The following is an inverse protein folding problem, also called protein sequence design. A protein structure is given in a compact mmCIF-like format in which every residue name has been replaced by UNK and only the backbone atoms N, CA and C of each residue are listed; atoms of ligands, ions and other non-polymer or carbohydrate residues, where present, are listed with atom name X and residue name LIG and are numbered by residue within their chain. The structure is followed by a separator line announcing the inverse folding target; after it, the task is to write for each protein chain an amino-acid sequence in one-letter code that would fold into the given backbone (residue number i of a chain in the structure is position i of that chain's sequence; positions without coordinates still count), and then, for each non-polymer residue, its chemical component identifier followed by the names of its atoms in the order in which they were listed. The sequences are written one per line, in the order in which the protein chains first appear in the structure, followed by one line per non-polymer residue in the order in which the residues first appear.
data_IF_137872676134
#
_entry.id   IF_137872676134
#
_cell.length_a   1.000
_cell.length_b   1.000
_cell.length_c   1.000
_cell.angle_alpha   90.00
_cell.angle_beta   90.00
_cell.angle_gamma   90.00
#
_symmetry.space_group_name_H-M   'P 1'
#
loop_
_entity.id
_entity.type
_entity.pdbx_description
1 polymer ?
#
# COMPACT_ATOMS: atom_id res chain seq x y z
N UNK A 1 -6.59 -21.83 6.64
CA UNK A 1 -5.37 -20.94 7.18
C UNK A 1 -4.95 -19.47 5.66
N UNK A 2 -5.59 -18.21 6.57
CA UNK A 2 -4.69 -17.37 5.31
C UNK A 2 -3.86 -17.00 6.30
N UNK A 3 -2.73 -16.58 5.18
CA UNK A 3 -1.31 -16.09 5.47
C UNK A 3 -1.48 -14.78 5.18
N UNK A 4 -1.11 -13.99 6.20
CA UNK A 4 -0.79 -12.53 5.72
C UNK A 4 0.74 -11.70 5.42
N UNK A 5 1.56 -11.35 5.07
CA UNK A 5 2.57 -10.86 4.71
C UNK A 5 2.39 -9.40 4.66
N UNK A 6 3.46 -8.64 5.38
CA UNK A 6 3.83 -7.81 5.76
C UNK A 6 2.76 -7.09 6.98
N UNK A 7 2.22 -8.14 7.75
CA UNK A 7 1.16 -8.06 8.80
C UNK A 7 1.21 -7.05 9.89
N UNK A 8 2.64 -6.47 9.82
CA UNK A 8 3.57 -5.13 11.18
C UNK A 8 3.01 -3.65 10.69
N UNK A 9 2.65 -3.92 8.97
CA UNK A 9 2.57 -2.87 8.08
C UNK A 9 1.11 -2.45 8.34
N UNK A 10 1.08 -1.36 7.65
CA UNK A 10 -0.39 -0.54 8.47
C UNK A 10 -2.06 -1.22 6.96
N UNK A 11 -1.29 -1.83 5.88
CA UNK A 11 -2.42 -2.72 5.42
C UNK A 11 -2.42 -3.91 5.81
N UNK A 12 -1.17 -4.68 5.81
CA UNK A 12 -1.25 -5.83 6.46
C UNK A 12 -1.94 -6.10 8.04
N UNK A 13 -1.50 -5.36 9.15
CA UNK A 13 -2.14 -4.92 9.90
C UNK A 13 -3.56 -4.86 10.16
N UNK A 14 -3.77 -3.93 9.12
CA UNK A 14 -5.19 -3.66 8.83
C UNK A 14 -6.58 -5.16 8.41
N UNK A 15 -5.36 -5.71 7.85
CA UNK A 15 -6.10 -7.07 7.24
C UNK A 15 -6.03 -8.28 8.16
N UNK A 16 -4.99 -8.69 8.61
CA UNK A 16 -4.41 -9.51 10.06
C UNK A 16 -6.09 -9.27 11.33
N UNK A 17 -6.38 -8.25 11.52
CA UNK A 17 -7.25 -7.30 12.22
C UNK A 17 -8.64 -7.54 11.51
N UNK A 18 -9.39 -7.25 10.41
CA UNK A 18 -10.48 -7.69 9.75
C UNK A 18 -10.69 -8.97 9.52
N UNK A 19 -9.65 -10.30 9.16
CA UNK A 19 -9.91 -11.01 8.89
C UNK A 19 -10.57 -11.71 10.90
N UNK A 20 -9.46 -11.37 11.40
CA UNK A 20 -10.15 -12.13 12.69
C UNK A 20 -11.20 -11.44 13.09
N UNK A 21 -11.76 -10.21 13.14
CA UNK A 21 -12.85 -9.98 13.36
C UNK A 21 -14.35 -10.68 12.91
N UNK A 22 -13.89 -10.94 11.40
CA UNK A 22 -14.44 -12.27 10.90
C UNK A 22 -14.83 -13.81 11.32
N UNK A 23 -13.66 -14.02 12.05
CA UNK A 23 -13.78 -15.13 12.70
C UNK A 23 -12.99 -16.44 11.71
N UNK A 24 -11.99 -15.75 11.21
CA UNK A 24 -11.38 -16.37 10.17
C UNK A 24 -9.80 -16.51 10.99
N UNK A 25 -9.26 -18.05 10.40
CA UNK A 25 -8.13 -17.86 11.09
C UNK A 25 -6.81 -17.76 10.30
N UNK A 26 -5.97 -16.31 11.10
CA UNK A 26 -4.90 -15.70 10.77
C UNK A 26 -3.81 -16.57 10.71
N UNK A 27 -2.89 -16.65 10.13
CA UNK A 27 -1.30 -16.60 10.43
C UNK A 27 -0.72 -15.32 9.69
N UNK A 28 0.02 -14.19 10.60
CA UNK A 28 0.69 -13.61 9.99
C UNK A 28 1.95 -13.60 10.23
N UNK A 29 3.12 -13.68 8.98
CA UNK A 29 4.34 -13.33 9.07
C UNK A 29 4.95 -12.14 9.14
N UNK A 30 6.07 -12.68 10.34
CA UNK A 30 6.43 -11.10 10.65
C UNK A 30 8.17 -11.71 10.41
N UNK A 31 9.65 -10.64 10.60
CA UNK A 31 11.02 -11.46 10.20
C UNK A 31 11.24 -11.09 11.87
N UNK A 32 10.47 -10.18 13.01
CA UNK A 32 10.56 -10.56 14.39
C UNK A 32 9.17 -10.39 14.91
N UNK A 33 9.06 -11.73 15.79
CA UNK A 33 7.94 -12.43 16.03
C UNK A 33 7.63 -11.38 17.51
N UNK A 34 8.47 -11.73 18.15
CA UNK A 34 8.90 -10.95 19.41
C UNK A 34 8.60 -9.11 19.96
N UNK A 35 9.00 -8.27 18.36
CA UNK A 35 8.55 -7.25 18.40
C UNK A 35 7.23 -6.61 17.78
N UNK A 36 6.38 -7.74 17.19
CA UNK A 36 5.40 -7.50 16.39
C UNK A 36 3.99 -7.24 17.37
N UNK A 37 3.55 -6.21 17.37
CA UNK A 37 2.17 -5.37 17.98
C UNK A 37 1.38 -5.92 17.11
N UNK A 38 0.98 -6.97 16.96
CA UNK A 38 -0.68 -7.85 15.88
C UNK A 38 -1.54 -8.26 17.34
N UNK A 39 -2.52 -8.24 16.78
CA UNK A 39 -4.18 -8.67 17.05
C UNK A 39 -3.60 -10.10 18.18
N UNK A 40 -4.24 -10.23 19.08
CA UNK A 40 -4.34 -11.22 20.15
C UNK A 40 -5.63 -12.68 18.80
N UNK A 41 -4.81 -13.48 19.13
CA UNK A 41 -5.93 -14.61 18.07
C UNK A 41 -5.02 -14.76 16.45
N UNK A 42 -3.93 -14.21 16.07
CA UNK A 42 -3.23 -14.27 15.02
C UNK A 42 -2.07 -15.27 15.49
N UNK A 43 -2.11 -16.57 14.62
CA UNK A 43 -0.72 -17.15 14.75
C UNK A 43 0.12 -16.62 14.25
N UNK A 44 1.25 -15.73 14.65
CA UNK A 44 2.36 -15.78 14.78
C UNK A 44 3.92 -16.44 14.39
N UNK A 45 4.18 -16.21 13.29
CA UNK A 45 5.01 -16.92 12.20
C UNK A 45 6.47 -16.23 11.93
N UNK A 46 7.77 -16.67 12.43
CA UNK A 46 8.76 -16.13 11.85
C UNK A 46 9.09 -16.47 10.11
N UNK A 47 9.12 -15.37 9.22
CA UNK A 47 9.61 -15.66 7.85
C UNK A 47 10.52 -14.23 7.10
N UNK A 48 10.85 -14.58 6.14
CA UNK A 48 11.35 -13.27 5.60
C UNK A 48 11.08 -13.64 3.82
N UNK A 49 10.28 -12.87 2.98
CA UNK A 49 10.04 -12.93 1.69
C UNK A 49 11.22 -13.19 0.80
N UNK A 50 12.84 -12.39 1.43
CA UNK A 50 13.93 -12.53 0.88
C UNK A 50 14.84 -13.38 0.76
N UNK A 51 13.93 -14.18 1.86
CA UNK A 51 14.78 -15.76 2.06
C UNK A 51 13.79 -16.74 1.99
N UNK A 52 13.55 -17.22 0.49
CA UNK A 52 12.39 -18.47 0.86
C UNK A 52 12.56 -19.43 1.76
N UNK A 53 13.69 -20.16 2.16
CA UNK A 53 13.96 -20.97 2.98
C UNK A 53 13.40 -20.78 4.55
N UNK A 54 13.10 -20.03 4.74
CA UNK A 54 11.99 -19.31 6.17
C UNK A 54 10.71 -19.44 6.18
N UNK A 55 10.47 -19.92 5.11
CA UNK A 55 9.10 -19.99 4.81
C UNK A 55 8.19 -21.44 4.89
N UNK A 56 8.44 -22.50 5.03
CA UNK A 56 8.13 -23.85 5.20
C UNK A 56 7.11 -23.61 6.63
N UNK A 57 6.99 -23.76 7.48
CA UNK A 57 6.39 -23.51 8.60
C UNK A 57 5.57 -22.44 8.56
N UNK A 58 5.68 -20.84 7.80
CA UNK A 58 4.58 -20.56 7.51
C UNK A 58 3.70 -20.62 6.57
N UNK A 59 3.90 -21.47 5.42
CA UNK A 59 2.98 -21.88 4.50
C UNK A 59 2.83 -23.30 4.83
N UNK A 60 2.89 -23.61 5.74
CA UNK A 60 2.41 -25.44 6.19
C UNK A 60 0.68 -24.66 6.29
N UNK A 61 -0.49 -25.74 5.66
CA UNK A 61 -1.69 -25.58 6.02
C UNK A 61 -2.63 -24.48 5.57
N UNK A 62 -1.06 -23.44 4.90
CA UNK A 62 -2.19 -22.10 4.32
C UNK A 62 -2.88 -22.49 3.18
N UNK A 63 -3.98 -22.01 2.52
CA UNK A 63 -4.88 -21.82 1.81
C UNK A 63 -4.99 -20.77 0.77
N UNK A 64 -4.67 -19.67 1.70
CA UNK A 64 -4.94 -18.19 0.76
C UNK A 64 -3.63 -17.35 1.09
N UNK A 65 -3.11 -16.87 0.31
CA UNK A 65 -1.93 -15.96 1.24
C UNK A 65 -2.47 -14.12 0.48
N UNK A 66 -2.39 -13.24 1.36
CA UNK A 66 -2.90 -11.68 1.23
C UNK A 66 -1.10 -11.31 1.13
N UNK A 67 -0.86 -11.09 0.10
CA UNK A 67 0.39 -11.02 -0.24
C UNK A 67 1.08 -9.39 -0.31
N UNK A 68 1.92 -8.69 0.66
CA UNK A 68 2.48 -7.33 0.31
C UNK A 68 3.60 -7.88 0.34
N UNK A 69 4.68 -7.07 -0.95
CA UNK A 69 6.04 -7.51 -1.74
C UNK A 69 6.59 -6.52 -0.82
N UNK A 70 7.71 -6.57 0.00
CA UNK A 70 8.39 -5.29 -0.05
C UNK A 70 9.14 -4.95 -1.31
N UNK A 71 8.65 -4.02 -2.37
CA UNK A 71 9.40 -3.96 -3.18
C UNK A 71 10.86 -3.50 -3.19
N UNK A 72 11.74 -3.92 -4.64
CA UNK A 72 13.01 -3.89 -4.48
C UNK A 72 13.54 -4.36 -3.51
N UNK A 73 13.45 -4.37 -2.63
CA UNK A 73 14.56 -4.69 -1.57
C UNK A 73 14.56 -6.28 -1.47
N UNK A 74 13.12 -6.92 -2.04
CA UNK A 74 13.54 -8.65 -1.92
C UNK A 74 13.34 -9.17 -3.10
N UNK A 75 13.31 -8.61 -4.41
CA UNK A 75 13.06 -8.97 -5.91
C UNK A 75 14.12 -9.74 -6.12
N UNK A 76 15.04 -9.94 -5.72
CA UNK A 76 16.08 -10.95 -6.20
C UNK A 76 15.90 -12.42 -5.55
N UNK A 77 15.17 -12.47 -4.73
CA UNK A 77 13.64 -13.66 -3.94
C UNK A 77 12.68 -14.03 -4.94
N UNK A 78 12.19 -13.18 -5.82
CA UNK A 78 10.93 -12.88 -5.68
C UNK A 78 10.94 -14.48 -6.55
N UNK A 79 11.20 -14.83 -7.90
CA UNK A 79 11.06 -16.03 -8.81
C UNK A 79 10.86 -17.23 -7.95
N UNK A 80 11.90 -17.77 -6.46
CA UNK A 80 11.77 -18.68 -5.58
C UNK A 80 10.57 -18.43 -4.52
N UNK A 81 10.54 -17.55 -4.07
CA UNK A 81 9.22 -16.88 -3.39
C UNK A 81 7.85 -17.35 -3.25
N UNK A 82 8.00 -16.56 -4.85
CA UNK A 82 6.41 -16.97 -5.70
C UNK A 82 6.25 -18.05 -5.78
N UNK A 83 7.09 -19.19 -6.43
CA UNK A 83 7.22 -20.55 -6.54
C UNK A 83 6.74 -21.20 -5.29
N UNK A 84 7.49 -20.94 -4.67
CA UNK A 84 7.45 -21.10 -2.92
C UNK A 84 5.56 -21.65 -2.32
N UNK A 85 5.19 -19.93 -2.12
CA UNK A 85 4.04 -19.56 -2.40
C UNK A 85 3.04 -20.58 -2.92
N UNK A 86 3.05 -20.26 -4.52
CA UNK A 86 2.33 -21.45 -5.29
C UNK A 86 2.12 -22.58 -5.00
N UNK A 87 3.60 -23.58 -4.46
CA UNK A 87 2.86 -25.11 -3.92
C UNK A 87 2.36 -24.39 -2.62
N UNK A 88 1.49 -24.17 -1.90
CA UNK A 88 1.07 -24.27 -1.05
C UNK A 88 -0.55 -23.47 -0.92
N UNK A 89 -0.34 -22.22 -1.31
CA UNK A 89 -2.14 -21.67 -1.70
C UNK A 89 -2.77 -22.01 -2.90
N UNK A 90 -3.48 -22.21 -3.07
CA UNK A 90 -4.88 -22.17 -3.99
C UNK A 90 -5.02 -20.77 -4.53
N UNK A 91 -4.78 -19.62 -4.03
CA UNK A 91 -5.40 -18.29 -4.33
C UNK A 91 -4.25 -17.71 -3.55
N UNK A 92 -4.04 -16.48 -4.67
CA UNK A 92 -3.06 -15.49 -4.03
C UNK A 92 -3.41 -14.07 -3.96
N UNK A 93 -3.56 -13.42 -2.83
CA UNK A 93 -4.48 -11.72 -2.97
C UNK A 93 -2.95 -10.80 -2.88
N UNK A 94 -2.57 -9.86 -3.98
CA UNK A 94 -1.52 -9.41 -4.37
C UNK A 94 -1.92 -7.76 -3.94
N UNK A 95 -1.04 -7.50 -3.28
CA UNK A 95 -0.97 -5.65 -3.23
C UNK A 95 -0.24 -5.16 -3.72
N UNK A 96 -1.25 -4.96 -5.03
CA UNK A 96 -0.09 -4.40 -6.67
C UNK A 96 -0.10 -2.66 -6.05
N UNK A 97 0.27 -2.15 -7.15
CA UNK A 97 0.12 -0.63 -7.50
C UNK A 97 -1.16 -0.13 -8.35
N UNK A 98 -1.93 0.79 -8.38
CA UNK A 98 -2.20 1.63 -9.37
C UNK A 98 -1.04 1.82 -10.44
N UNK A 99 -1.23 1.92 -12.15
CA UNK A 99 0.01 2.31 -12.82
C UNK A 99 0.82 1.09 -13.65
N UNK A 100 0.46 0.01 -12.85
CA UNK A 100 0.97 -1.39 -13.12
C UNK A 100 0.21 -1.49 -14.29
N UNK A 101 1.09 -1.38 -15.79
CA UNK A 101 -0.24 -1.77 -16.85
C UNK A 101 -0.34 -3.67 -17.38
N UNK A 102 -1.48 -3.36 -18.09
CA UNK A 102 -1.93 -4.17 -18.15
C UNK A 102 -1.30 -5.14 -18.99
N UNK A 103 -0.65 -6.56 -19.26
CA UNK A 103 -0.17 -7.35 -20.05
C UNK A 103 -0.83 -7.30 -21.48
N UNK A 104 -0.52 -6.17 -22.70
CA UNK A 104 -0.88 -6.54 -23.96
C UNK A 104 0.59 -6.45 -25.06
N UNK A 105 0.24 -6.63 -26.03
CA UNK A 105 0.97 -6.64 -26.97
C UNK A 105 1.56 -5.29 -27.33
N UNK A 106 2.79 -4.89 -27.24
CA UNK A 106 3.28 -2.97 -27.58
C UNK A 106 3.11 -2.77 -26.15
N UNK A 107 2.31 -2.92 -24.82
CA UNK A 107 2.93 -2.39 -23.37
C UNK A 107 4.13 -1.61 -23.87
N UNK A 108 4.75 -0.82 -22.99
CA UNK A 108 6.23 -0.89 -22.45
C UNK A 108 6.00 -1.51 -20.96
N UNK A 109 6.87 -1.93 -21.01
CA UNK A 109 7.54 -2.62 -19.60
C UNK A 109 7.95 -0.80 -18.83
N UNK A 110 7.71 -1.25 -17.33
CA UNK A 110 8.19 0.06 -16.64
C UNK A 110 9.77 -0.51 -16.23
N UNK A 111 9.94 0.75 -15.89
CA UNK A 111 11.68 0.41 -15.20
C UNK A 111 12.00 -1.07 -14.69
N UNK A 112 12.46 -1.64 -14.66
CA UNK A 112 12.33 -2.82 -13.58
C UNK A 112 13.14 -2.22 -12.40
N UNK A 113 13.52 -1.24 -12.31
CA UNK A 113 14.40 -0.73 -10.98
C UNK A 113 13.25 0.26 -10.17
N UNK A 114 12.56 0.61 -11.20
CA UNK A 114 10.79 1.21 -10.58
C UNK A 114 10.05 0.54 -9.45
N UNK A 115 9.41 1.03 -8.82
CA UNK A 115 8.54 0.40 -7.60
C UNK A 115 7.29 -0.15 -8.77
N UNK A 116 6.90 0.42 -9.94
CA UNK A 116 5.97 -0.09 -10.83
C UNK A 116 6.18 -1.46 -11.42
N UNK A 117 7.88 -1.47 -11.76
CA UNK A 117 8.29 -2.48 -12.13
C UNK A 117 8.66 -3.82 -11.49
N UNK A 118 9.19 -3.15 -9.94
CA UNK A 118 8.66 -4.25 -9.08
C UNK A 118 7.46 -5.29 -9.32
N UNK A 119 6.32 -3.94 -8.71
CA UNK A 119 5.03 -4.68 -8.88
C UNK A 119 4.49 -5.56 -10.07
N UNK A 120 4.83 -4.95 -11.44
CA UNK A 120 4.84 -5.53 -12.63
C UNK A 120 5.47 -6.93 -12.97
N UNK A 121 6.61 -7.10 -12.21
CA UNK A 121 7.32 -8.11 -12.42
C UNK A 121 6.45 -8.76 -11.35
N UNK A 122 6.25 -8.90 -10.32
CA UNK A 122 5.30 -10.14 -8.91
C UNK A 122 4.13 -10.24 -9.46
N UNK A 123 3.05 -9.66 -10.17
CA UNK A 123 1.89 -10.07 -10.80
C UNK A 123 2.55 -10.84 -11.98
N UNK A 124 3.58 -10.84 -12.62
CA UNK A 124 3.68 -11.93 -13.76
C UNK A 124 3.88 -13.09 -13.17
N UNK A 125 5.03 -12.78 -12.18
CA UNK A 125 5.70 -13.97 -11.43
C UNK A 125 3.99 -15.10 -10.68
N UNK A 126 3.43 -14.50 -9.84
CA UNK A 126 2.32 -14.99 -9.64
C UNK A 126 1.18 -15.51 -10.90
N UNK A 127 0.95 -15.23 -11.66
CA UNK A 127 -0.09 -15.33 -13.18
C UNK A 127 0.75 -16.45 -13.51
N UNK A 128 1.39 -16.85 -13.51
CA UNK A 128 2.91 -17.86 -14.20
C UNK A 128 2.85 -19.33 -13.56
N UNK A 129 2.57 -19.23 -12.08
CA UNK A 129 2.84 -19.94 -10.77
C UNK A 129 1.84 -20.77 -10.62
N UNK A 130 0.25 -20.75 -11.28
CA UNK A 130 -1.00 -21.44 -11.19
C UNK A 130 -1.93 -21.41 -10.00
N UNK A 131 -1.61 -20.96 -8.89
CA UNK A 131 -2.98 -20.60 -8.26
C UNK A 131 -3.40 -19.25 -8.94
N UNK A 132 -5.30 -19.46 -8.26
CA UNK A 132 -5.88 -18.39 -8.42
C UNK A 132 -5.15 -17.11 -8.08
N UNK A 133 -5.40 -15.98 -8.85
CA UNK A 133 -5.03 -14.47 -8.37
C UNK A 133 -5.57 -13.48 -8.30
N UNK A 134 -5.55 -12.62 -7.73
CA UNK A 134 -6.54 -11.37 -7.51
C UNK A 134 -5.35 -9.85 -7.08
N UNK A 135 -4.94 -9.08 -8.02
CA UNK A 135 -4.64 -7.75 -7.50
C UNK A 135 -5.59 -6.95 -7.58
N UNK A 136 -5.09 -6.46 -6.01
CA UNK A 136 -5.64 -5.27 -5.45
C UNK A 136 -4.47 -4.24 -6.37
N UNK A 137 -4.95 -2.71 -6.67
CA UNK A 137 -3.80 -1.49 -7.77
C UNK A 137 -4.09 -0.23 -6.63
N UNK A 138 -3.97 -0.56 -5.78
CA UNK A 138 -4.42 0.92 -4.62
C UNK A 138 -3.78 1.84 -5.87
N UNK A 139 -4.10 3.24 -5.04
CA UNK A 139 -3.76 4.57 -5.84
C UNK A 139 -3.10 5.06 -4.55
N UNK A 140 -2.96 6.59 -4.08
CA UNK A 140 -1.84 7.23 -3.33
C UNK A 140 -2.74 6.22 -1.82
N UNK A 141 -1.85 6.20 -1.31
CA UNK A 141 -2.14 5.82 0.71
C UNK A 141 -2.41 7.48 1.21
N UNK A 142 -3.77 7.33 2.00
CA UNK A 142 -3.80 8.32 2.91
C UNK A 142 -2.29 8.38 3.91
N UNK A 143 -1.90 6.80 4.29
CA UNK A 143 -0.67 6.92 5.59
C UNK A 143 0.87 7.82 4.61
N UNK A 144 0.53 8.05 3.20
CA UNK A 144 1.86 8.77 2.52
C UNK A 144 2.02 9.96 3.35
N UNK A 145 0.87 10.53 3.19
CA UNK A 145 0.79 12.56 4.38
C UNK A 145 1.67 12.09 5.62
N UNK A 146 1.98 11.13 6.03
CA UNK A 146 2.54 11.06 7.66
C UNK A 146 4.11 11.58 7.31
N UNK A 147 4.49 11.28 5.70
CA UNK A 147 5.83 12.59 5.65
C UNK A 147 5.86 14.15 6.61
N UNK A 148 4.76 14.61 6.28
CA UNK A 148 4.51 15.95 6.89
C UNK A 148 4.02 15.97 8.37
N UNK A 149 4.17 14.93 9.10
CA UNK A 149 4.23 14.58 10.71
C UNK A 149 5.10 15.78 10.90
N UNK A 150 6.57 15.54 11.48
CA UNK A 150 7.10 16.25 11.76
C UNK A 150 7.11 17.59 11.67
N UNK A 151 7.04 18.19 9.97
CA UNK A 151 6.82 19.49 10.24
C UNK A 151 5.64 20.11 11.04
N UNK A 152 4.61 19.02 10.88
CA UNK A 152 3.36 19.49 11.60
C UNK A 152 3.33 19.78 13.03
N UNK A 153 4.28 18.78 13.42
CA UNK A 153 4.41 18.67 14.90
C UNK A 153 5.22 19.87 15.35
N UNK A 154 6.47 20.36 14.81
CA UNK A 154 7.28 21.06 14.88
C UNK A 154 7.08 22.63 14.43
N UNK A 155 6.38 22.87 13.59
CA UNK A 155 6.21 24.00 12.95
C UNK A 155 4.79 24.67 12.76
N UNK A 156 3.91 23.41 12.29
CA UNK A 156 2.63 23.96 11.82
C UNK A 156 2.66 24.18 11.06
N UNK A 157 3.71 24.19 10.10
CA UNK A 157 3.54 24.46 8.68
C UNK A 157 3.90 23.47 7.67
N UNK A 158 3.75 23.11 6.80
CA UNK A 158 3.90 21.84 5.40
C UNK A 158 4.97 22.76 4.53
N UNK A 159 5.86 22.31 4.34
CA UNK A 159 7.07 22.95 3.35
C UNK A 159 7.28 22.03 2.10
N UNK A 160 6.26 22.07 0.74
CA UNK A 160 6.31 21.10 0.24
C UNK A 160 5.93 21.79 -1.36
N UNK A 161 5.99 20.97 -2.53
CA UNK A 161 6.04 20.91 -3.59
C UNK A 161 4.41 21.06 -3.89
N UNK A 162 4.28 21.94 -5.41
CA UNK A 162 2.84 21.66 -6.03
C UNK A 162 1.29 21.19 -5.09
N UNK A 163 1.18 22.58 -4.37
CA UNK A 163 0.04 22.20 -3.48
C UNK A 163 -1.45 21.72 -3.78
N UNK A 164 -1.44 22.32 -5.28
CA UNK A 164 -2.37 22.25 -6.07
C UNK A 164 -2.68 20.78 -6.77
N UNK A 165 -2.26 19.78 -6.32
CA UNK A 165 -1.57 18.39 -6.99
C UNK A 165 -2.22 17.95 -6.20
N UNK A 166 -3.39 16.68 -7.54
CA UNK A 166 -4.95 16.29 -6.45
C UNK A 166 -4.56 14.71 -6.27
N UNK A 167 -5.19 13.82 -5.69
CA UNK A 167 -5.11 12.46 -5.00
C UNK A 167 -6.20 12.13 -5.10
N UNK A 168 -6.88 11.03 -4.77
CA UNK A 168 -7.90 10.19 -4.40
C UNK A 168 -7.11 9.19 -3.53
N UNK A 169 -6.71 9.82 -2.14
CA UNK A 169 -5.89 9.10 -1.11
C UNK A 169 -6.63 7.94 -0.73
N UNK A 170 -6.41 7.02 -0.50
CA UNK A 170 -7.24 5.94 -0.19
C UNK A 170 -6.48 5.50 1.63
N UNK A 171 -7.69 4.83 2.48
CA UNK A 171 -7.30 4.68 3.66
C UNK A 171 -6.83 3.25 3.42
N UNK A 172 -5.76 2.29 4.19
CA UNK A 172 -5.09 1.06 4.70
C UNK A 172 -6.38 0.37 5.26
N UNK A 173 -6.88 1.08 5.87
CA UNK A 173 -8.26 -0.12 6.03
C UNK A 173 -9.65 -0.24 4.68
N UNK A 174 -9.35 0.19 4.11
CA UNK A 174 -10.38 0.12 3.28
C UNK A 174 -9.62 -0.91 1.91
N UNK A 175 -8.52 -0.71 1.57
CA UNK A 175 -7.55 -1.78 0.93
C UNK A 175 -7.78 -2.87 1.77
N UNK A 176 -7.56 -2.93 2.85
CA UNK A 176 -7.40 -4.37 3.97
C UNK A 176 -8.58 -4.62 3.52
N UNK A 177 -10.08 -4.05 3.60
CA UNK A 177 -11.33 -4.84 3.16
C UNK A 177 -11.96 -4.90 2.08
N UNK A 178 -11.47 -4.74 0.81
CA UNK A 178 -11.08 -5.13 -0.19
C UNK A 178 -10.38 -6.14 -0.24
N UNK A 179 -9.56 -6.82 0.65
CA UNK A 179 -8.60 -7.51 0.45
C UNK A 179 -9.19 -8.89 1.33
N UNK A 180 -10.00 -8.46 1.72
CA UNK A 180 -10.85 -9.66 3.17
C UNK A 180 -12.20 -9.84 1.82
N UNK A 181 -12.84 -9.04 1.65
CA UNK A 181 -13.72 -9.11 0.71
C UNK A 181 -13.70 -10.08 -0.35
N UNK A 182 -12.51 -10.31 -1.25
CA UNK A 182 -11.44 -10.70 -2.24
C UNK A 182 -11.11 -12.21 -1.86
N UNK A 183 -10.56 -12.15 -0.46
CA UNK A 183 -10.08 -13.54 -0.12
C UNK A 183 -11.66 -14.55 0.44
N UNK A 184 -12.18 -14.02 0.99
CA UNK A 184 -13.89 -15.01 1.55
C UNK A 184 -14.96 -14.53 0.67
N UNK A 185 -14.80 -13.93 -1.34
CA UNK A 185 -15.53 -14.23 -1.84
C UNK A 185 -15.29 -15.03 -2.76
N UNK A 186 -16.13 -15.47 -3.87
CA UNK A 186 -16.37 -15.80 -5.13
C UNK A 186 -16.31 -15.21 -5.97
N UNK A 187 -15.49 -15.62 -7.76
CA UNK A 187 -15.61 -14.82 -8.89
C UNK A 187 -14.55 -13.68 -8.77
N UNK A 188 -13.88 -13.80 -8.14
CA UNK A 188 -12.26 -12.58 -8.29
C UNK A 188 -11.21 -13.48 -9.08
N UNK A 189 -10.88 -14.39 -8.86
CA UNK A 189 -9.85 -14.73 -9.86
C UNK A 189 -9.70 -14.49 -11.22
N UNK A 190 -8.70 -14.01 -11.31
CA UNK A 190 -7.57 -13.30 -12.75
C UNK A 190 -8.41 -11.74 -12.77
N UNK A 191 -8.66 -11.31 -11.71
CA UNK A 191 -9.25 -10.04 -11.50
C UNK A 191 -8.46 -8.94 -11.08
N UNK A 192 -8.35 -7.67 -11.74
CA UNK A 192 -7.04 -6.55 -10.93
C UNK A 192 -8.13 -5.61 -10.64
N UNK A 193 -8.07 -5.17 -9.35
CA UNK A 193 -9.01 -4.20 -8.70
C UNK A 193 -8.34 -2.74 -8.57
N UNK A 194 -8.66 -1.65 -9.78
CA UNK A 194 -8.19 -0.18 -9.01
C UNK A 194 -8.80 0.21 -8.10
N UNK A 195 -8.10 0.81 -6.88
CA UNK A 195 -8.83 1.13 -5.86
C UNK A 195 -8.40 2.50 -5.34
N UNK A 196 -9.32 3.51 -5.17
CA UNK A 196 -9.24 4.73 -4.46
C UNK A 196 -9.72 5.14 -3.60
N UNK A 197 -9.11 6.63 -2.82
CA UNK A 197 -10.37 6.74 -1.92
C UNK A 197 -11.76 7.33 -2.60
N UNK A 198 -12.60 7.80 -1.82
CA UNK A 198 -13.68 8.26 -2.00
C UNK A 198 -14.06 9.87 -2.76
N UNK A 199 -13.11 10.63 -2.45
CA UNK A 199 -12.57 11.72 -3.09
C UNK A 199 -11.82 12.01 -3.40
N UNK A 200 -11.15 13.61 -4.34
CA UNK A 200 -10.34 13.82 -5.37
C UNK A 200 -9.61 15.23 -3.92
N UNK A 201 -9.00 15.18 -3.60
CA UNK A 201 -8.30 16.36 -2.75
C UNK A 201 -6.78 16.99 -3.29
N UNK A 202 -6.58 17.73 -3.30
CA UNK A 202 -5.36 18.97 -3.20
C UNK A 202 -4.23 18.60 -1.92
N UNK A 203 -3.17 18.86 -2.59
CA UNK A 203 -2.47 18.63 -0.81
C UNK A 203 -2.65 19.98 0.27
N UNK A 204 -3.47 20.92 -0.46
CA UNK A 204 -3.26 21.71 0.13
C UNK A 204 -5.05 21.13 1.10
N UNK A 205 -5.95 20.97 1.14
CA UNK A 205 -7.16 20.10 1.10
C UNK A 205 -6.47 18.98 2.20
N UNK A 206 -5.91 18.39 1.83
CA UNK A 206 -5.04 17.64 2.98
C UNK A 206 -4.69 17.79 4.05
N UNK A 207 -3.69 18.85 4.02
CA UNK A 207 -3.30 19.56 4.99
C UNK A 207 -4.04 20.38 6.30
N UNK A 208 -4.97 20.73 5.48
CA UNK A 208 -6.43 21.38 6.10
C UNK A 208 -6.95 20.40 7.04
N UNK A 209 -7.45 19.40 6.26
CA UNK A 209 -8.24 18.16 7.14
C UNK A 209 -7.33 17.43 8.07
N UNK A 210 -6.07 17.23 7.91
CA UNK A 210 -5.53 17.00 8.95
C UNK A 210 -4.76 18.32 10.26
N UNK A 211 -4.70 19.99 9.85
CA UNK A 211 -5.01 20.68 10.59
C UNK A 211 -6.28 20.49 11.72
N UNK A 212 -7.63 20.55 11.08
CA UNK A 212 -8.96 20.26 11.98
C UNK A 212 -8.63 18.96 12.42
N UNK A 213 -8.43 17.75 12.11
CA UNK A 213 -8.25 16.82 13.22
C UNK A 213 -7.02 16.88 13.99
N UNK A 214 -6.15 17.48 14.03
CA UNK A 214 -5.52 17.90 15.25
C UNK A 214 -5.79 19.49 16.16
N UNK A 215 -6.96 19.99 15.31
CA UNK A 215 -7.48 21.00 16.20
C UNK A 215 -6.55 22.17 16.20
N UNK A 216 -5.71 22.04 15.49
CA UNK A 216 -5.09 23.49 14.79
C UNK A 216 -4.81 23.88 13.78
N UNK A 217 -4.70 25.24 12.90
CA UNK A 217 -4.20 25.71 11.46
C UNK A 217 -2.84 25.02 11.51
N UNK A 218 -2.80 24.39 10.47
CA UNK A 218 -1.76 23.90 9.43
C UNK A 218 -1.55 24.58 8.06
N UNK A 219 -0.30 25.44 8.31
CA UNK A 219 -0.17 26.15 7.03
C UNK A 219 0.88 25.07 5.88
N UNK A 220 0.45 25.61 4.15
CA UNK A 220 1.28 24.97 3.48
C UNK A 220 1.91 26.18 2.94
N UNK A 221 3.14 25.68 2.81
CA UNK A 221 4.51 27.06 2.08
C UNK A 221 4.48 25.97 0.76
N UNK A 222 4.52 26.37 -0.24
CA UNK A 222 4.95 25.97 -1.31
C UNK A 222 6.54 25.90 -1.80
N UNK A 223 7.41 24.97 -1.98
CA UNK A 223 8.42 25.33 -2.51
C UNK A 223 9.15 25.21 -3.99
N UNK A 224 9.72 25.79 -4.22
CA UNK A 224 10.56 25.36 -5.53
C UNK A 224 10.75 24.04 -5.93
N UNK A 225 10.31 23.44 -7.01
CA UNK A 225 11.06 22.15 -7.25
C UNK A 225 12.26 21.80 -7.14
N UNK A 226 13.44 22.65 -7.09
CA UNK A 226 14.57 22.83 -7.02
C UNK A 226 15.40 22.83 -5.75
N UNK A 227 14.63 23.72 -4.93
CA UNK A 227 14.79 23.49 -3.49
C UNK A 227 14.27 21.90 -2.64
N UNK A 228 12.71 21.44 -3.10
CA UNK A 228 12.54 20.74 -2.14
C UNK A 228 13.56 19.54 -2.76
N UNK A 229 14.07 19.23 -3.70
CA UNK A 229 15.16 18.35 -4.85
C UNK A 229 16.65 18.38 -3.84
N UNK A 230 17.07 19.79 -3.41
CA UNK A 230 18.18 20.10 -2.31
C UNK A 230 17.89 19.06 -1.07
N UNK A 231 16.81 19.67 -0.48
CA UNK A 231 16.38 19.55 0.46
C UNK A 231 16.42 18.14 0.97
N UNK A 232 15.86 17.38 0.02
CA UNK A 232 15.82 15.77 0.02
C UNK A 232 17.29 14.76 -0.29
N UNK A 233 17.88 15.33 -1.12
CA UNK A 233 18.86 15.16 -0.87
C UNK A 233 19.84 15.24 0.03
N UNK A 234 19.95 16.58 0.30
CA UNK A 234 20.76 16.91 1.69
C UNK A 234 20.48 15.78 3.11
N UNK A 235 19.20 15.33 3.02
CA UNK A 235 18.30 14.65 3.94
C UNK A 235 19.07 12.58 3.71
N UNK A 236 19.97 12.73 2.33
CA UNK A 236 20.52 11.04 2.20
C UNK A 236 19.49 10.31 1.10
N UNK A 237 18.68 10.93 0.37
CA UNK A 237 17.87 10.44 -0.45
C UNK A 237 18.88 10.61 -2.04
N UNK A 238 18.47 9.65 -2.51
CA UNK A 238 19.11 9.19 -3.56
C UNK A 238 18.87 9.90 -4.76
N UNK A 239 19.35 10.78 -5.55
CA UNK A 239 18.79 12.02 -6.44
C UNK A 239 18.12 11.51 -7.03
N UNK A 240 18.22 9.96 -8.14
CA UNK A 240 17.07 10.20 -8.80
C UNK A 240 15.84 9.61 -8.02
N UNK A 241 15.94 9.14 -7.50
CA UNK A 241 14.63 8.74 -6.15
C UNK A 241 13.62 10.06 -5.91
N UNK A 242 14.82 11.29 -5.41
CA UNK A 242 14.10 12.22 -4.92
C UNK A 242 13.71 13.70 -6.51
N UNK A 243 14.09 13.48 -7.44
CA UNK A 243 13.57 13.73 -8.90
C UNK A 243 12.49 13.16 -8.99
N UNK A 244 12.56 11.43 -9.02
CA UNK A 244 10.86 10.88 -9.72
C UNK A 244 10.04 11.39 -8.61
N UNK A 245 10.13 11.53 -7.06
CA UNK A 245 9.30 12.10 -6.04
C UNK A 245 8.40 13.00 -6.79
N UNK A 246 9.77 14.21 -7.01
CA UNK A 246 8.91 15.43 -7.13
C UNK A 246 8.37 15.55 -8.56
N UNK A 247 8.64 15.21 -9.62
CA UNK A 247 8.26 14.69 -10.90
C UNK A 247 6.91 13.91 -11.05
N UNK A 248 6.73 13.10 -9.61
CA UNK A 248 5.40 12.73 -9.96
C UNK A 248 4.12 13.59 -9.48
N UNK A 249 4.95 14.17 -8.46
CA UNK A 249 3.95 15.28 -7.69
C UNK A 249 3.43 16.73 -9.29
N UNK A 250 4.53 17.15 -9.81
CA UNK A 250 4.48 17.35 -11.07
C UNK A 250 3.57 16.60 -12.05
N UNK A 251 2.98 15.70 -12.25
CA UNK A 251 2.37 14.88 -13.35
C UNK A 251 0.81 14.86 -12.56
N UNK A 252 0.39 14.66 -11.09
CA UNK A 252 -0.24 14.63 -10.40
C UNK A 252 -1.00 15.97 -10.49
N UNK A 253 -0.53 17.50 -10.37
CA UNK A 253 -1.18 18.82 -10.25
C UNK A 253 -1.66 18.60 -12.11
N UNK A 254 -0.80 18.43 -12.88
CA UNK A 254 -1.13 18.14 -14.55
C UNK A 254 -2.69 17.43 -14.49
N UNK A 255 -2.80 16.09 -14.04
CA UNK A 255 -3.61 15.22 -14.83
C UNK A 255 -4.09 14.69 -13.02
N UNK A 256 -4.89 15.30 -12.65
CA UNK A 256 -6.18 14.75 -11.68
C UNK A 256 -6.54 13.13 -11.61
N UNK A 257 -6.22 12.53 -10.33
CA UNK A 257 -6.70 11.22 -10.13
C UNK A 257 -7.50 10.97 -9.93
N UNK A 258 -8.28 9.54 -10.65
CA UNK A 258 -10.08 9.72 -10.94
C UNK A 258 -9.96 8.55 -9.62
N UNK A 259 -11.17 8.74 -9.51
CA UNK A 259 -12.03 8.23 -8.07
C UNK A 259 -12.68 7.15 -9.09
N UNK A 260 -12.79 5.50 -7.91
CA UNK A 260 -13.47 4.50 -8.54
C UNK A 260 -14.13 3.95 -7.66
N UNK A 261 -15.28 3.39 -8.14
CA UNK A 261 -16.47 2.56 -6.92
C UNK A 261 -15.93 1.57 -6.35
N UNK A 262 -14.63 0.87 -6.82
CA UNK A 262 -14.34 -0.33 -6.34
C UNK A 262 -14.13 -1.02 -4.97
N UNK A 263 -13.69 0.21 -4.24
CA UNK A 263 -14.28 -0.28 -2.63
C UNK A 263 -15.17 -0.40 -2.02
N UNK A 264 -16.72 0.31 -2.97
CA UNK A 264 -17.86 0.01 -2.23
C UNK A 264 -18.39 -1.22 -3.09
N UNK A 265 -17.93 -1.16 -4.26
CA UNK A 265 -18.53 -2.51 -5.24
C UNK A 265 -17.83 -3.99 -4.35
N UNK A 266 -16.66 -3.89 -3.80
CA UNK A 266 -16.37 -5.13 -3.22
C UNK A 266 -16.68 -5.10 -2.07
N UNK A 267 -16.79 -4.16 -1.21
CA UNK A 267 -17.00 -4.34 0.21
C UNK A 267 -18.91 -4.03 1.13
N UNK A 268 -19.40 -3.61 -0.04
CA UNK A 268 -21.00 -2.70 -0.10
C UNK A 268 -20.95 -1.67 0.90
N UNK A 269 -19.84 -1.07 0.76
CA UNK A 269 -19.92 -0.02 1.70
C UNK A 269 -18.73 1.47 0.94
N UNK A 270 -18.92 2.65 0.82
CA UNK A 270 -18.06 3.61 0.21
C UNK A 270 -16.96 3.58 1.15
N UNK A 271 -16.07 3.70 0.44
CA UNK A 271 -14.49 4.35 1.02
C UNK A 271 -14.35 5.33 1.99
N UNK A 272 -13.64 5.15 2.76
CA UNK A 272 -13.51 6.23 3.69
C UNK A 272 -12.78 7.29 3.28
N UNK A 273 -13.58 8.73 3.86
CA UNK A 273 -13.23 10.23 3.22
C UNK A 273 -11.42 10.41 4.33
N UNK A 274 -10.63 11.23 3.07
CA UNK A 274 -9.48 11.53 3.96
C UNK A 274 -9.32 12.27 5.33
N UNK A 275 -10.99 12.90 5.36
CA UNK A 275 -10.83 13.29 6.83
C UNK A 275 -10.98 12.84 7.84
N UNK A 276 -11.84 11.67 7.39
CA UNK A 276 -12.13 10.54 8.60
C UNK A 276 -11.04 9.97 8.73
N UNK A 277 -9.50 9.23 7.82
CA UNK A 277 -8.44 8.56 7.51
C UNK A 277 -7.65 9.97 9.07
N UNK A 278 -7.11 10.94 8.74
CA UNK A 278 -6.85 12.44 9.31
C UNK A 278 -6.90 12.01 10.88
N UNK A 279 -8.68 12.15 11.40
CA UNK A 279 -9.34 11.93 12.29
C UNK A 279 -8.77 10.39 13.68
N UNK A 280 -8.60 9.41 12.70
CA UNK A 280 -8.15 8.05 13.34
C UNK A 280 -6.77 8.50 13.11
N UNK A 281 -5.71 9.27 12.56
CA UNK A 281 -4.30 9.39 12.65
C UNK A 281 -4.03 10.65 13.32
N UNK A 282 -4.70 11.17 13.76
CA UNK A 282 -4.58 12.99 14.35
C UNK A 282 -3.38 12.60 15.29
N UNK A 283 -3.18 11.33 16.47
CA UNK A 283 -2.29 11.38 17.36
C UNK A 283 -0.48 11.26 16.40
N UNK A 284 -0.44 11.02 15.22
CA UNK A 284 0.94 10.68 14.48
C UNK A 284 0.97 12.08 14.49
N UNK A 285 0.28 13.13 14.33
CA UNK A 285 0.69 14.60 13.83
C UNK A 285 0.95 15.56 15.00
N UNK A 286 0.39 15.13 16.63
CA UNK A 286 0.59 16.05 17.85
C UNK A 286 1.57 15.95 18.18
#
# INVERSE_FOLDING_TARGET
MILVTGATGKVGGQTVTQLLDAGLPVRALTRDPTSAALPKGAEVVRGDLADPATLDDALDGVESVFLVWPTLSADHAAPSTIEKIAKHARHVVYLSARGVPDPAPGTPEPDPNSILGSHARIERLIERSGPEWTFLRPGGFAANTLMWASQIRDTGTVRWVYGGATRALIHERDIAAAGVSVLTGTGHAGARYVLSGPETLTQIEQVTAIGEAVGRAVRWEELPPEEALRELVGRGWPPAAAKGLIDGHAQMAMFPESVTSTVEELTGRPGTPFRQWAADHADDFR
#
